data_IF_870906072858
#
_entry.id   IF_870906072858
#
_cell.length_a   1.000
_cell.length_b   1.000
_cell.length_c   1.000
_cell.angle_alpha   90.00
_cell.angle_beta   90.00
_cell.angle_gamma   90.00
#
_symmetry.space_group_name_H-M   'P 1'
#
loop_
_entity.id
_entity.type
_entity.pdbx_description
1 polymer ?
#
# COMPACT_ATOMS: atom_id res chain seq x y z
N UNK A 1 -3.86 -23.87 -17.31
CA UNK A 1 -3.49 -23.41 -16.31
C UNK A 1 -4.84 -23.95 -14.69
N UNK A 2 -6.23 -24.12 -15.02
CA UNK A 2 -6.72 -24.84 -14.08
C UNK A 2 -6.84 -25.99 -13.61
N UNK A 3 -6.31 -26.89 -14.29
CA UNK A 3 -6.17 -28.08 -14.08
C UNK A 3 -4.65 -28.40 -13.18
N UNK A 4 -3.87 -27.54 -14.20
CA UNK A 4 -2.61 -28.01 -13.56
C UNK A 4 -1.92 -27.10 -11.87
N UNK A 5 -2.86 -26.05 -12.00
CA UNK A 5 -3.07 -25.59 -10.62
C UNK A 5 -3.93 -26.99 -9.59
N UNK A 6 -4.67 -27.58 -10.06
CA UNK A 6 -5.49 -28.96 -8.88
C UNK A 6 -4.56 -29.84 -9.04
N UNK A 7 -3.63 -30.04 -10.09
CA UNK A 7 -2.58 -31.63 -9.64
C UNK A 7 -1.45 -30.42 -9.05
N UNK A 8 -0.58 -29.63 -8.75
CA UNK A 8 -0.04 -29.12 -8.07
C UNK A 8 -0.69 -28.93 -6.43
N UNK A 9 -1.64 -28.93 -6.23
CA UNK A 9 -2.41 -28.42 -5.12
C UNK A 9 -2.65 -29.92 -4.37
N UNK A 10 -2.47 -30.79 -5.13
CA UNK A 10 -2.89 -32.10 -5.05
C UNK A 10 -4.38 -32.39 -4.83
N UNK A 11 -5.38 -31.80 -5.72
CA UNK A 11 -6.77 -31.99 -5.21
C UNK A 11 -7.11 -32.35 -6.46
N UNK A 12 -8.46 -33.37 -6.47
CA UNK A 12 -8.82 -33.85 -7.24
C UNK A 12 -9.44 -33.25 -8.52
N UNK A 13 -9.00 -33.32 -9.85
CA UNK A 13 -9.28 -32.54 -10.84
C UNK A 13 -11.13 -32.29 -10.97
N UNK A 14 -11.55 -32.87 -10.46
CA UNK A 14 -12.70 -32.64 -10.75
C UNK A 14 -13.33 -31.76 -9.55
N UNK A 15 -12.84 -31.40 -8.74
CA UNK A 15 -13.17 -29.87 -7.95
C UNK A 15 -13.75 -28.82 -8.69
N UNK A 16 -14.55 -28.57 -7.87
CA UNK A 16 -15.27 -27.15 -8.38
C UNK A 16 -14.88 -26.46 -8.40
N UNK A 17 -14.76 -25.83 -9.56
CA UNK A 17 -13.85 -24.05 -10.16
C UNK A 17 -13.71 -23.12 -9.31
N UNK A 18 -15.42 -22.58 -8.72
CA UNK A 18 -15.65 -21.79 -8.07
C UNK A 18 -14.92 -21.99 -6.52
N UNK A 19 -14.81 -23.44 -5.93
CA UNK A 19 -14.22 -23.70 -4.41
C UNK A 19 -12.89 -23.61 -4.94
N UNK A 20 -12.22 -24.14 -6.05
CA UNK A 20 -10.83 -23.79 -6.36
C UNK A 20 -10.45 -22.35 -6.40
N UNK A 21 -11.03 -21.35 -6.77
CA UNK A 21 -11.24 -19.77 -6.84
C UNK A 21 -11.18 -18.89 -5.55
N UNK A 22 -11.91 -19.46 -4.43
CA UNK A 22 -12.12 -19.73 -3.21
C UNK A 22 -10.62 -19.66 -2.52
N UNK A 23 -9.91 -20.80 -2.98
CA UNK A 23 -8.60 -21.13 -2.17
C UNK A 23 -7.98 -20.09 -2.16
N UNK A 24 -7.67 -18.56 -3.81
CA UNK A 24 -7.25 -18.15 -4.09
C UNK A 24 -5.44 -18.16 -4.42
N UNK A 25 -5.26 -19.56 -5.02
CA UNK A 25 -4.13 -20.00 -5.46
C UNK A 25 -3.82 -19.50 -6.78
N UNK A 26 -4.67 -18.56 -7.23
CA UNK A 26 -4.30 -17.57 -8.45
C UNK A 26 -4.83 -17.01 -8.76
N UNK A 27 -4.06 -15.34 -9.72
CA UNK A 27 -5.52 -14.23 -9.83
C UNK A 27 -6.25 -14.57 -10.40
N UNK A 28 -7.42 -14.16 -10.14
CA UNK A 28 -8.63 -13.58 -10.58
C UNK A 28 -8.66 -12.77 -12.30
N UNK A 29 -9.55 -12.99 -13.04
CA UNK A 29 -9.63 -12.40 -14.13
C UNK A 29 -9.81 -10.79 -13.80
N UNK A 30 -10.38 -10.36 -12.72
CA UNK A 30 -10.87 -8.84 -12.47
C UNK A 30 -9.69 -8.24 -11.82
N UNK A 31 -8.44 -8.86 -11.09
CA UNK A 31 -7.33 -8.49 -10.10
C UNK A 31 -6.22 -8.55 -11.78
N UNK A 32 -6.01 -9.47 -12.83
CA UNK A 32 -5.10 -9.57 -13.99
C UNK A 32 -5.54 -8.19 -14.37
N UNK A 33 -6.89 -7.75 -14.79
CA UNK A 33 -7.43 -6.65 -15.72
C UNK A 33 -7.13 -5.30 -14.71
N UNK A 34 -7.67 -5.41 -13.54
CA UNK A 34 -6.83 -4.46 -12.28
C UNK A 34 -5.35 -3.93 -12.61
N UNK A 35 -4.43 -4.98 -12.26
CA UNK A 35 -3.43 -5.20 -12.26
C UNK A 35 -3.00 -4.58 -13.79
N UNK A 36 -3.25 -4.75 -15.03
CA UNK A 36 -3.21 -4.43 -16.42
C UNK A 36 -3.29 -2.63 -16.30
N UNK A 37 -4.45 -2.80 -15.75
CA UNK A 37 -5.44 -1.28 -15.85
C UNK A 37 -3.68 -0.51 -15.01
N UNK A 38 -3.81 -0.93 -13.87
CA UNK A 38 -2.99 0.04 -13.12
C UNK A 38 -1.54 0.26 -13.86
N UNK A 39 -1.17 -0.85 -14.35
CA UNK A 39 0.19 -0.93 -15.32
C UNK A 39 0.14 -0.08 -16.30
N UNK A 40 -0.94 0.12 -17.04
CA UNK A 40 -1.66 0.84 -18.06
C UNK A 40 -1.57 2.62 -18.19
N UNK A 41 -2.10 2.67 -16.77
CA UNK A 41 -1.90 3.90 -15.88
C UNK A 41 -0.73 4.69 -15.69
N UNK A 42 -0.34 4.00 -15.23
CA UNK A 42 1.10 4.05 -14.63
C UNK A 42 2.32 4.60 -16.18
N UNK A 43 1.65 3.67 -16.84
CA UNK A 43 2.61 3.88 -18.16
C UNK A 43 2.43 5.20 -18.83
N UNK A 44 0.83 5.04 -19.35
CA UNK A 44 0.14 6.39 -19.72
C UNK A 44 0.76 7.84 -18.87
N UNK A 45 1.11 7.81 -17.57
CA UNK A 45 1.19 8.98 -16.77
C UNK A 45 2.40 9.11 -16.76
N UNK A 46 3.42 8.41 -17.60
CA UNK A 46 4.99 8.21 -18.21
C UNK A 46 5.13 9.31 -19.63
N UNK A 47 4.13 9.66 -20.12
CA UNK A 47 4.37 11.08 -21.20
C UNK A 47 3.28 11.64 -21.05
N UNK A 48 3.60 13.19 -21.67
CA UNK A 48 2.88 14.11 -22.06
C UNK A 48 1.42 13.57 -22.68
N UNK A 49 1.52 13.10 -23.54
CA UNK A 49 0.32 12.22 -24.58
C UNK A 49 -0.35 11.52 -23.69
N UNK A 50 0.32 10.70 -22.89
CA UNK A 50 -0.27 9.46 -22.34
C UNK A 50 -1.42 10.34 -20.93
N UNK A 51 -0.51 11.41 -20.09
CA UNK A 51 -1.40 12.34 -19.44
C UNK A 51 -2.83 12.72 -19.56
N UNK A 52 -2.36 13.80 -20.97
CA UNK A 52 -3.69 14.32 -22.13
C UNK A 52 -4.80 13.27 -22.11
N UNK A 53 -4.23 11.98 -22.58
CA UNK A 53 -5.46 10.93 -22.69
C UNK A 53 -5.97 10.58 -21.10
N UNK A 54 -5.13 10.54 -20.26
CA UNK A 54 -5.80 9.95 -18.94
C UNK A 54 -6.87 11.17 -19.11
N UNK A 55 -6.35 12.26 -18.71
CA UNK A 55 -6.79 13.37 -18.35
C UNK A 55 -8.42 13.26 -19.13
N UNK A 56 -8.61 13.73 -20.75
CA UNK A 56 -9.47 13.16 -21.41
C UNK A 56 -10.29 11.93 -21.29
N UNK A 57 -10.10 10.99 -20.45
CA UNK A 57 -10.72 9.50 -20.31
C UNK A 57 -10.97 9.59 -18.63
N UNK A 58 -10.72 11.08 -17.98
CA UNK A 58 -11.65 11.33 -16.79
C UNK A 58 -10.41 10.58 -15.61
N UNK A 59 -9.09 10.20 -15.94
CA UNK A 59 -8.55 9.23 -14.94
C UNK A 59 -7.35 10.44 -14.53
N UNK A 60 -6.74 10.71 -13.22
CA UNK A 60 -6.26 11.70 -13.18
C UNK A 60 -5.10 10.44 -12.32
N UNK A 61 -4.10 10.36 -12.97
CA UNK A 61 -2.53 9.54 -12.56
C UNK A 61 -2.12 10.34 -11.32
N UNK A 62 -1.86 9.85 -10.40
CA UNK A 62 -1.19 10.52 -8.79
C UNK A 62 -0.31 11.02 -9.07
N UNK A 63 0.85 10.23 -9.90
CA UNK A 63 1.73 11.13 -10.38
C UNK A 63 2.31 11.31 -11.75
N UNK A 64 2.80 12.56 -12.01
CA UNK A 64 3.38 12.37 -13.16
C UNK A 64 4.89 11.99 -13.26
N UNK A 65 5.38 10.97 -14.49
CA UNK A 65 6.71 10.33 -14.02
C UNK A 65 7.31 11.85 -14.04
N UNK A 66 7.49 13.24 -14.60
CA UNK A 66 8.35 14.06 -14.31
C UNK A 66 8.45 14.43 -13.11
N UNK A 67 7.77 13.84 -11.90
CA UNK A 67 7.74 14.42 -10.39
C UNK A 67 7.78 13.23 -9.55
N UNK A 68 8.55 12.43 -10.14
CA UNK A 68 8.82 10.86 -9.54
C UNK A 68 10.60 11.04 -9.37
N UNK A 69 10.82 10.64 -8.18
CA UNK A 69 12.45 11.15 -7.87
C UNK A 69 13.16 9.78 -7.39
N UNK A 70 13.96 9.16 -8.54
CA UNK A 70 14.46 7.73 -7.63
C UNK A 70 15.29 7.91 -7.10
N UNK A 71 15.08 7.67 -5.60
CA UNK A 71 15.90 7.06 -4.55
C UNK A 71 17.16 6.71 -4.62
N UNK A 72 18.35 7.20 -3.78
CA UNK A 72 19.42 6.58 -3.87
C UNK A 72 19.87 5.21 -3.59
N UNK A 73 20.71 4.57 -3.35
CA UNK A 73 20.55 3.28 -2.75
C UNK A 73 20.89 2.86 -1.42
N UNK A 74 21.24 3.71 -1.04
CA UNK A 74 21.77 3.93 0.53
C UNK A 74 19.94 4.14 0.95
N UNK A 75 19.42 5.32 0.80
CA UNK A 75 17.80 5.24 1.63
C UNK A 75 16.92 3.57 1.03
N UNK A 76 17.35 3.44 -0.30
CA UNK A 76 16.97 1.63 -0.74
C UNK A 76 17.46 1.15 -0.10
N UNK A 77 18.30 0.73 0.63
CA UNK A 77 18.51 -0.42 1.64
C UNK A 77 18.62 -0.02 2.38
N UNK A 78 17.93 0.68 3.14
CA UNK A 78 17.53 0.91 4.81
C UNK A 78 15.92 0.26 5.04
N UNK A 79 15.12 0.12 3.79
CA UNK A 79 13.84 -0.55 3.93
C UNK A 79 13.43 -1.67 2.93
N UNK A 80 12.90 -2.55 3.38
CA UNK A 80 12.57 -3.93 2.62
C UNK A 80 10.84 -4.03 2.60
N UNK A 81 10.51 -3.74 0.73
CA UNK A 81 8.98 -3.62 0.88
C UNK A 81 8.61 -5.16 0.57
N UNK A 82 6.98 -5.59 1.21
CA UNK A 82 7.47 -6.69 0.88
C UNK A 82 5.83 -7.09 -0.28
N UNK A 83 5.80 -7.90 -0.73
CA UNK A 83 5.13 -7.67 -1.91
C UNK A 83 3.73 -7.90 -1.91
N UNK A 84 2.72 -6.93 -2.43
CA UNK A 84 1.50 -6.77 -2.22
C UNK A 84 0.75 -8.25 -3.01
N UNK A 85 -0.24 -9.04 -1.87
CA UNK A 85 -0.27 -9.84 -1.78
C UNK A 85 -1.80 -9.86 -3.59
N UNK A 86 -1.46 -11.27 -3.76
CA UNK A 86 -2.65 -11.97 -4.20
C UNK A 86 -3.74 -11.89 -3.91
N UNK A 87 -4.81 -12.23 -4.69
CA UNK A 87 -6.79 -12.21 -4.00
C UNK A 87 -7.11 -11.63 -2.77
N UNK A 88 -6.71 -9.85 -3.75
CA UNK A 88 -7.44 -8.78 -2.39
C UNK A 88 -8.21 -7.71 -2.60
N UNK A 89 -8.63 -7.90 -3.49
CA UNK A 89 -10.40 -7.38 -3.74
C UNK A 89 -11.27 -7.26 -2.91
N UNK A 90 -11.55 -5.79 -2.52
CA UNK A 90 -12.47 -5.40 -1.53
C UNK A 90 -13.84 -6.22 -1.76
N UNK A 91 -14.35 -6.62 -2.93
CA UNK A 91 -15.77 -6.91 -2.73
C UNK A 91 -15.46 -8.30 -2.78
N UNK A 92 -15.01 -8.68 -3.41
CA UNK A 92 -14.52 -10.56 -3.65
C UNK A 92 -13.68 -11.16 -2.87
N UNK A 93 -12.89 -10.77 -2.46
CA UNK A 93 -11.65 -11.05 -1.35
C UNK A 93 -12.05 -10.79 0.52
N UNK A 94 -13.25 -10.22 0.67
CA UNK A 94 -13.33 -9.74 2.20
C UNK A 94 -12.88 -10.95 3.36
N UNK A 95 -13.21 -11.70 3.21
CA UNK A 95 -12.47 -13.26 4.06
C UNK A 95 -10.84 -13.40 4.15
N UNK A 96 -10.67 -13.39 2.85
CA UNK A 96 -8.71 -13.20 2.88
C UNK A 96 -8.67 -11.90 3.27
N UNK A 97 -8.71 -10.65 3.47
CA UNK A 97 -8.70 -9.36 3.77
C UNK A 97 -8.85 -9.35 5.73
N UNK A 98 -10.08 -9.65 5.80
CA UNK A 98 -9.78 -10.24 6.99
C UNK A 98 -9.14 -11.02 7.65
N UNK A 99 -8.66 -12.02 6.91
CA UNK A 99 -7.97 -13.51 7.81
C UNK A 99 -6.38 -12.47 7.53
N UNK A 100 -5.99 -12.03 6.51
CA UNK A 100 -4.83 -10.98 7.14
C UNK A 100 -4.59 -10.26 8.00
N UNK A 101 -5.32 -9.34 8.10
CA UNK A 101 -5.26 -8.37 8.97
C UNK A 101 -5.46 -8.72 10.72
N UNK A 102 -5.98 -10.06 10.48
CA UNK A 102 -5.95 -10.51 11.70
C UNK A 102 -4.44 -10.39 12.08
N UNK A 103 -4.33 -11.81 11.02
CA UNK A 103 -2.43 -11.99 11.17
C UNK A 103 -1.07 -11.23 11.09
N UNK A 104 -2.38 -9.89 11.01
CA UNK A 104 -0.75 -8.95 10.96
C UNK A 104 -0.90 -8.35 12.27
N UNK A 105 -2.53 -7.78 12.62
CA UNK A 105 -2.69 -7.65 14.40
C UNK A 105 -2.14 -8.15 15.05
N UNK A 106 -2.21 -9.90 15.25
CA UNK A 106 -2.06 -10.77 15.80
C UNK A 106 -0.28 -10.41 16.20
N UNK A 107 0.43 -10.01 15.35
CA UNK A 107 1.95 -10.15 15.46
C UNK A 107 2.86 -8.62 15.93
N UNK A 108 1.59 -8.03 16.04
CA UNK A 108 2.07 -6.22 16.41
C UNK A 108 2.78 -6.42 17.96
N UNK A 109 3.63 -6.24 17.82
CA UNK A 109 4.63 -6.18 19.69
C UNK A 109 5.35 -4.84 19.74
N UNK A 110 4.83 -3.68 19.05
CA UNK A 110 5.08 -2.40 19.62
C UNK A 110 6.07 -1.68 18.86
N UNK A 111 6.56 -2.07 17.87
CA UNK A 111 7.86 -2.10 16.87
C UNK A 111 6.75 -1.19 15.47
N UNK A 112 5.48 -1.42 15.14
CA UNK A 112 4.67 -0.91 14.40
C UNK A 112 4.21 0.74 14.68
N UNK A 113 4.26 1.21 12.62
CA UNK A 113 3.11 2.03 12.51
C UNK A 113 2.40 2.22 11.78
N UNK A 114 1.49 2.75 11.94
CA UNK A 114 0.25 2.50 11.20
C UNK A 114 0.15 3.84 10.17
N UNK A 115 -0.01 3.94 8.94
CA UNK A 115 -0.19 5.20 8.13
C UNK A 115 -1.04 5.57 7.32
N UNK A 116 -1.82 6.66 7.55
CA UNK A 116 -2.73 6.46 6.40
C UNK A 116 -2.99 8.57 6.18
N UNK A 117 -3.66 9.23 5.06
CA UNK A 117 -3.62 10.44 4.58
C UNK A 117 -5.07 10.50 3.95
N UNK A 118 -5.40 11.71 4.96
CA UNK A 118 -6.93 11.82 4.86
C UNK A 118 -6.77 13.39 3.80
N UNK A 119 -7.85 13.32 2.52
CA UNK A 119 -8.22 14.96 1.92
C UNK A 119 -9.00 15.95 2.75
N UNK A 120 -8.45 17.23 3.66
CA UNK A 120 -9.30 18.21 4.08
C UNK A 120 -10.44 18.18 2.73
N UNK A 121 -11.88 18.47 3.20
CA UNK A 121 -12.91 18.55 2.26
C UNK A 121 -12.73 19.69 1.75
N UNK A 122 -12.29 20.98 1.87
CA UNK A 122 -12.58 22.09 1.55
C UNK A 122 -11.43 22.57 1.17
N UNK A 123 -9.80 22.40 1.10
CA UNK A 123 -8.68 22.34 0.98
C UNK A 123 -8.00 21.29 -0.29
N UNK A 124 -6.77 22.15 -1.10
CA UNK A 124 -5.91 21.20 -1.67
C UNK A 124 -4.81 20.90 -0.42
N UNK A 125 -5.31 20.12 0.39
CA UNK A 125 -3.97 19.94 1.83
C UNK A 125 -4.87 18.27 1.70
N UNK A 126 -3.73 17.57 2.63
CA UNK A 126 -3.86 16.22 3.33
C UNK A 126 -3.68 16.23 4.76
N UNK A 127 -4.51 16.08 5.55
CA UNK A 127 -3.54 15.19 6.68
C UNK A 127 -3.17 14.37 6.58
N UNK A 128 -1.41 14.19 7.19
CA UNK A 128 -0.91 12.40 7.11
C UNK A 128 -1.08 12.23 8.48
N UNK A 129 -1.26 11.58 9.25
CA UNK A 129 -1.08 10.22 10.40
C UNK A 129 -0.75 9.34 10.49
N UNK A 130 0.18 9.03 11.47
CA UNK A 130 1.40 7.63 11.77
C UNK A 130 0.87 7.91 13.56
N UNK A 131 0.39 6.46 13.46
CA UNK A 131 -0.30 6.03 14.96
C UNK A 131 0.33 4.05 15.05
N UNK A 132 0.80 3.94 16.39
CA UNK A 132 0.89 2.77 16.84
C UNK A 132 -0.35 1.91 16.86
N UNK A 133 0.36 0.63 17.08
CA UNK A 133 -0.40 -0.55 17.41
C UNK A 133 -1.59 -0.41 18.18
N UNK A 134 -1.81 0.44 19.16
CA UNK A 134 -2.63 0.97 20.42
C UNK A 134 -3.58 1.88 20.09
N UNK A 135 -3.05 2.23 18.65
CA UNK A 135 -4.17 3.56 17.92
C UNK A 135 -3.14 5.12 18.20
N UNK A 136 -2.54 5.10 19.33
CA UNK A 136 -2.18 6.34 20.00
C UNK A 136 -1.40 7.04 18.88
N UNK A 137 -1.27 8.64 18.60
CA UNK A 137 -0.67 9.21 17.63
C UNK A 137 1.07 9.48 17.82
N UNK A 138 1.46 9.00 16.75
CA UNK A 138 3.08 9.00 17.01
C UNK A 138 3.62 10.23 16.22
N UNK A 139 3.36 10.48 15.24
CA UNK A 139 3.56 11.59 14.62
C UNK A 139 1.97 12.51 13.07
N UNK A 140 1.96 13.98 13.11
CA UNK A 140 1.08 13.89 11.75
C UNK A 140 1.97 15.15 11.26
N UNK A 141 1.19 15.25 10.20
CA UNK A 141 1.68 16.42 9.32
C UNK A 141 0.16 16.73 8.15
N UNK A 142 0.40 18.46 7.72
CA UNK A 142 -0.43 18.52 6.46
C UNK A 142 0.80 19.34 5.56
N UNK A 143 0.36 18.71 3.89
CA UNK A 143 0.90 18.26 3.04
C UNK A 143 -0.23 19.44 1.97
N UNK A 144 0.18 20.02 1.51
CA UNK A 144 -0.12 21.14 0.24
C UNK A 144 0.01 19.98 -0.90
N UNK A 145 -1.27 19.40 -1.02
CA UNK A 145 -1.20 18.93 -2.52
C UNK A 145 -2.69 18.36 -2.66
N UNK A 146 -2.86 17.99 -4.34
CA UNK A 146 -4.10 17.52 -4.44
C UNK A 146 -3.99 16.34 -4.79
N UNK A 147 -2.87 15.48 -4.26
CA UNK A 147 -2.68 14.34 -5.19
C UNK A 147 -3.29 13.41 -3.84
N UNK A 148 -3.74 12.55 -3.56
CA UNK A 148 -3.76 11.42 -2.63
C UNK A 148 -2.01 10.45 -2.75
N UNK A 149 -1.73 10.27 -4.01
CA UNK A 149 -0.39 9.33 -3.82
C UNK A 149 0.47 9.25 -3.19
N UNK A 150 0.73 11.06 -3.26
CA UNK A 150 1.91 11.93 -2.92
C UNK A 150 1.53 11.93 -1.19
N UNK A 151 0.61 12.44 -0.59
CA UNK A 151 0.00 12.44 0.48
C UNK A 151 0.65 11.03 1.39
N UNK A 152 0.34 9.70 0.69
CA UNK A 152 0.43 8.14 1.14
C UNK A 152 1.64 8.03 1.08
N UNK A 153 2.43 8.11 0.19
CA UNK A 153 4.01 8.19 -0.37
C UNK A 153 4.78 8.92 0.78
N UNK A 154 4.31 10.36 1.51
CA UNK A 154 4.26 11.34 2.24
C UNK A 154 4.69 10.29 3.70
N UNK A 155 3.36 10.24 3.96
CA UNK A 155 2.90 9.19 5.25
C UNK A 155 3.71 8.12 5.67
N UNK A 156 4.45 7.27 4.00
CA UNK A 156 5.15 6.06 4.38
C UNK A 156 6.72 6.67 4.93
N UNK A 157 6.94 7.65 4.23
CA UNK A 157 8.23 8.00 4.03
C UNK A 157 8.66 9.19 5.17
N UNK A 158 7.35 9.55 6.27
CA UNK A 158 7.96 9.61 7.46
C UNK A 158 7.78 8.88 8.70
N UNK A 159 7.11 8.10 8.55
CA UNK A 159 7.40 6.44 9.62
C UNK A 159 8.72 5.83 9.42
N UNK A 160 8.99 5.82 8.23
CA UNK A 160 10.22 5.85 8.23
C UNK A 160 11.70 6.46 8.57
N UNK A 161 11.04 7.54 9.20
CA UNK A 161 12.24 8.25 9.65
C UNK A 161 12.25 8.17 11.50
N UNK A 162 11.33 7.08 12.20
CA UNK A 162 11.28 6.88 13.21
C UNK A 162 12.22 5.53 13.95
N UNK A 163 13.17 5.23 14.07
CA UNK A 163 13.84 3.86 14.40
C UNK A 163 13.38 3.19 14.72
N UNK A 164 12.65 3.65 16.04
CA UNK A 164 11.81 2.69 17.10
C UNK A 164 10.63 1.84 16.09
N UNK A 165 10.30 2.03 15.01
CA UNK A 165 9.01 1.58 14.43
C UNK A 165 9.63 0.63 12.99
N UNK A 166 10.24 0.05 13.26
CA UNK A 166 10.92 -1.18 12.50
C UNK A 166 9.89 -1.82 10.80
N UNK A 167 8.57 -1.61 11.48
CA UNK A 167 7.42 -1.74 10.39
C UNK A 167 6.60 -1.34 10.15
N UNK A 168 6.10 -0.73 9.06
CA UNK A 168 5.06 0.29 8.83
C UNK A 168 4.32 -0.38 7.76
N UNK A 169 2.94 -0.17 8.19
CA UNK A 169 1.84 -0.88 7.91
C UNK A 169 1.17 0.75 6.89
N UNK A 170 0.31 0.80 5.53
CA UNK A 170 0.08 1.36 4.99
C UNK A 170 -0.92 0.23 4.12
N UNK A 171 -1.95 0.86 3.91
CA UNK A 171 -3.32 0.27 2.87
C UNK A 171 -3.18 0.92 1.13
N UNK A 172 -2.12 1.94 1.35
CA UNK A 172 -1.82 2.38 -0.15
C UNK A 172 -1.12 1.24 -1.17
N UNK A 173 -1.74 0.60 -1.98
CA UNK A 173 -1.30 -0.29 -3.06
C UNK A 173 -0.16 0.91 -3.91
N UNK A 174 -0.48 2.30 -3.88
CA UNK A 174 0.30 2.97 -4.94
C UNK A 174 1.72 3.33 -4.14
N UNK A 175 1.72 3.64 -3.11
CA UNK A 175 2.80 4.19 -1.79
C UNK A 175 3.65 2.59 -2.00
N UNK A 176 3.34 1.37 -1.89
CA UNK A 176 3.97 -0.27 -1.91
C UNK A 176 4.58 -0.27 -3.25
N UNK A 177 3.61 0.20 -4.18
CA UNK A 177 4.72 -0.11 -5.42
C UNK A 177 5.42 1.17 -6.14
N UNK A 178 5.47 2.66 -5.24
CA UNK A 178 6.62 3.43 -5.33
C UNK A 178 7.82 2.95 -4.75
N UNK A 179 7.27 2.72 -3.44
CA UNK A 179 8.81 2.30 -2.62
C UNK A 179 9.44 0.90 -3.08
N UNK A 180 8.79 0.16 -3.67
CA UNK A 180 9.01 -1.42 -4.19
C UNK A 180 10.17 -1.08 -5.27
N UNK A 181 9.30 0.06 -6.31
CA UNK A 181 10.02 0.56 -7.26
C UNK A 181 11.18 1.53 -7.06
N UNK A 182 11.48 1.85 -5.93
CA UNK A 182 12.46 3.37 -5.47
C UNK A 182 11.87 4.66 -6.52
N UNK A 183 10.97 4.59 -7.31
CA UNK A 183 10.32 5.71 -7.61
C UNK A 183 9.51 6.25 -6.94
N UNK A 184 9.43 7.08 -5.85
CA UNK A 184 8.72 8.27 -4.88
C UNK A 184 8.04 9.28 -5.77
N UNK A 185 7.57 9.63 -4.97
CA UNK A 185 6.83 11.80 -5.08
C UNK A 185 8.44 12.06 -4.47
N UNK A 186 8.46 13.35 -4.93
CA UNK A 186 9.46 14.27 -5.12
C UNK A 186 9.40 15.04 -3.44
N UNK A 187 8.03 15.15 -2.62
CA UNK A 187 7.56 15.44 -1.86
C UNK A 187 8.71 14.51 -0.35
N UNK A 188 8.15 12.76 -0.81
CA UNK A 188 8.62 11.72 -0.09
C UNK A 188 10.20 11.53 0.27
N UNK A 189 10.77 11.77 -1.33
CA UNK A 189 12.28 12.06 -1.09
C UNK A 189 12.62 12.86 -0.71
N UNK A 190 12.36 14.07 -0.48
CA UNK A 190 12.62 15.30 0.31
C UNK A 190 12.44 14.58 1.86
N UNK A 191 11.27 14.09 1.89
CA UNK A 191 11.75 14.03 3.77
C UNK A 191 12.73 12.66 3.87
N UNK A 192 13.13 11.77 2.92
CA UNK A 192 14.00 10.53 3.12
C UNK A 192 15.25 11.15 3.09
N UNK A 193 15.48 12.51 2.60
CA UNK A 193 16.73 12.98 2.14
C UNK A 193 17.03 13.58 3.93
N UNK A 194 16.49 13.93 4.87
CA UNK A 194 16.59 14.26 6.39
C UNK A 194 17.01 12.65 7.10
N UNK A 195 16.72 11.99 6.72
CA UNK A 195 17.57 10.70 7.51
C UNK A 195 19.18 10.27 7.31
N UNK A 196 19.27 10.61 8.25
CA UNK A 196 20.95 10.11 8.61
C UNK A 196 20.75 8.76 9.12
N UNK A 197 21.74 8.14 7.86
CA UNK A 197 21.19 6.35 8.09
C UNK A 197 22.02 5.83 9.31
N UNK A 198 20.73 5.56 9.83
CA UNK A 198 20.83 4.15 10.88
C UNK A 198 20.48 3.29 10.22
N UNK A 199 21.18 2.02 11.65
CA UNK A 199 21.69 0.66 10.95
C UNK A 199 20.04 0.13 11.25
N UNK A 200 19.26 0.42 11.29
CA UNK A 200 17.77 -0.58 11.39
C UNK A 200 17.22 -0.64 9.74
N UNK A 201 17.15 -1.44 9.71
CA UNK A 201 16.14 -1.78 8.02
C UNK A 201 14.50 -2.00 8.75
N UNK A 202 13.68 -0.58 7.91
CA UNK A 202 12.46 -1.05 8.07
C UNK A 202 11.75 -1.86 6.94
N UNK A 203 10.60 -2.13 7.35
CA UNK A 203 9.32 -3.25 7.04
C UNK A 203 8.26 -2.75 6.18
N UNK A 204 8.53 -2.39 4.93
CA UNK A 204 7.10 -1.58 4.09
C UNK A 204 6.11 -2.75 3.86
N UNK A 205 4.94 -2.82 4.69
CA UNK A 205 3.82 -4.21 4.37
C UNK A 205 2.78 -3.70 4.18
N UNK A 206 1.91 -4.20 2.83
CA UNK A 206 0.65 -3.59 2.82
C UNK A 206 -0.73 -4.40 4.24
N UNK A 207 -1.29 -3.28 4.42
CA UNK A 207 -2.70 -3.66 5.25
C UNK A 207 -3.79 -3.74 4.65
N UNK A 208 -4.89 -4.31 5.12
CA UNK A 208 -6.26 -4.13 4.11
C UNK A 208 -6.84 -2.80 4.73
N UNK A 209 -7.63 -1.76 4.19
CA UNK A 209 -8.58 -0.82 4.24
C UNK A 209 -10.04 -1.22 4.66
N UNK A 210 -10.38 -0.19 5.02
CA UNK A 210 -12.17 -0.42 5.10
C UNK A 210 -12.60 -2.00 6.28
N UNK A 211 -12.00 -2.44 7.15
CA UNK A 211 -11.98 -3.86 7.59
C UNK A 211 -13.22 -3.30 9.03
N UNK A 212 -13.12 -2.02 9.19
CA UNK A 212 -13.65 -1.39 10.36
C UNK A 212 -12.65 -1.92 11.96
N UNK A 213 -13.42 -1.84 13.11
CA UNK A 213 -12.77 -1.26 14.01
C UNK A 213 -12.54 -2.77 14.81
N UNK A 214 -13.26 -3.25 14.53
CA UNK A 214 -13.18 -4.61 15.24
C UNK A 214 -12.87 -5.74 14.44
N UNK A 215 -11.55 -6.00 13.91
CA UNK A 215 -10.74 -7.14 13.29
C UNK A 215 -10.73 -8.25 14.36
N UNK A 216 -9.90 -7.74 15.52
CA UNK A 216 -9.99 -8.49 16.55
C UNK A 216 -10.85 -7.80 17.50
N UNK A 217 -11.46 -8.88 17.79
CA UNK A 217 -12.82 -8.25 19.60
C UNK A 217 -11.56 -7.89 19.71
N UNK A 218 -12.15 -6.46 20.42
CA UNK A 218 -11.59 -5.93 21.99
C UNK A 218 -9.99 -5.24 21.86
N UNK A 219 -9.66 -5.52 20.33
CA UNK A 219 -8.43 -4.53 20.18
C UNK A 219 -8.45 -3.62 18.45
N UNK A 220 -7.72 -2.35 19.04
CA UNK A 220 -8.51 -1.25 17.82
C UNK A 220 -7.74 -2.03 16.27
N UNK A 221 -8.70 -1.10 15.85
CA UNK A 221 -7.57 -1.41 14.20
C UNK A 221 -6.81 0.03 13.79
N UNK A 222 -5.75 -0.30 14.05
CA UNK A 222 -5.03 1.25 14.18
C UNK A 222 -4.95 1.77 12.15
N UNK A 223 -5.31 0.81 11.25
CA UNK A 223 -6.09 1.40 10.22
C UNK A 223 -6.99 2.27 10.16
N UNK A 224 -8.00 2.08 10.79
CA UNK A 224 -8.89 2.88 10.83
C UNK A 224 -9.05 4.43 11.49
N UNK A 225 -7.93 4.19 12.56
CA UNK A 225 -7.39 5.65 13.09
C UNK A 225 -6.62 6.55 12.94
N UNK A 226 -5.53 5.89 11.95
CA UNK A 226 -4.53 6.88 11.16
C UNK A 226 -5.38 7.75 10.50
#
# INVERSE_FOLDING_TARGET
MRKSIKQVLGIPITTNTEALLKLGVHNTLDELAEAQRMAQITRLSGTKAGRDLLSAAGLQPGINKGEAIQLDNQVRESFVVYPFPRNMNPQFNKGRRLARARALLKNTMGTEAFVDAARHENANRFSVAIVNHKGDLLSSASLHTSMADVAQQVAVAMALLDPKRTTVYTDSRAAVRAFQSGLVSKEAARVLKSRFLQDEIHHIVWFPAHLGPDVIPGQPNPNEIA
#
